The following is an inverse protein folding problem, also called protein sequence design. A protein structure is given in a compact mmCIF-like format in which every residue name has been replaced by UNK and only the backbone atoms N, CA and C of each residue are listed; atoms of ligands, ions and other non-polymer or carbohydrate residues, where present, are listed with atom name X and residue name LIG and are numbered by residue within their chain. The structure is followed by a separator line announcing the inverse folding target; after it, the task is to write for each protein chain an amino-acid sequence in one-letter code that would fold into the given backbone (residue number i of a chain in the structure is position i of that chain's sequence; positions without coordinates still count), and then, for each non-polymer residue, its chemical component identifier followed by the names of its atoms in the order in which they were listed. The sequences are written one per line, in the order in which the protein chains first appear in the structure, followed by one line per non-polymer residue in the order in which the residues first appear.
data_IF_819995250407
#
_entry.id   IF_819995250407
#
_cell.length_a   1.000
_cell.length_b   1.000
_cell.length_c   1.000
_cell.angle_alpha   90.00
_cell.angle_beta   90.00
_cell.angle_gamma   90.00
#
_symmetry.space_group_name_H-M   'P 1'
#
loop_
_entity.id
_entity.type
_entity.pdbx_description
1 polymer ?
#
# COMPACT_ATOMS: atom_id res chain seq x y z
N UNK A 1 6.31 -10.36 -8.17
CA UNK A 1 5.84 -11.73 -7.82
C UNK A 1 5.64 -11.84 -6.30
N UNK A 2 6.71 -11.95 -5.57
CA UNK A 2 6.59 -12.05 -4.09
C UNK A 2 6.23 -10.67 -3.53
N UNK A 3 6.65 -9.64 -4.21
CA UNK A 3 6.34 -8.26 -3.75
C UNK A 3 4.83 -8.04 -3.77
N UNK A 4 4.24 -8.03 -4.93
CA UNK A 4 2.76 -7.82 -5.05
C UNK A 4 2.02 -8.70 -4.04
N UNK A 5 2.20 -9.98 -4.12
CA UNK A 5 1.51 -10.89 -3.17
C UNK A 5 1.82 -10.45 -1.74
N UNK A 6 3.05 -10.12 -1.47
CA UNK A 6 3.41 -9.66 -0.10
C UNK A 6 2.58 -8.43 0.23
N UNK A 7 2.75 -7.39 -0.52
CA UNK A 7 1.98 -6.15 -0.28
C UNK A 7 0.49 -6.47 -0.29
N UNK A 8 0.07 -7.34 -1.17
CA UNK A 8 -1.37 -7.71 -1.23
C UNK A 8 -1.79 -8.28 0.12
N UNK A 9 -0.96 -9.07 0.72
CA UNK A 9 -1.31 -9.65 2.04
C UNK A 9 -1.36 -8.52 3.07
N UNK A 10 -0.45 -7.59 2.96
CA UNK A 10 -0.43 -6.45 3.90
C UNK A 10 -1.62 -5.53 3.61
N UNK A 11 -1.72 -5.05 2.40
CA UNK A 11 -2.86 -4.15 2.05
C UNK A 11 -4.18 -4.85 2.35
N UNK A 12 -4.46 -5.91 1.64
CA UNK A 12 -5.74 -6.65 1.84
C UNK A 12 -5.98 -6.90 3.34
N UNK A 13 -5.12 -7.64 3.97
CA UNK A 13 -5.30 -7.94 5.42
C UNK A 13 -5.54 -6.64 6.20
N UNK A 14 -5.06 -5.54 5.72
CA UNK A 14 -5.26 -4.26 6.45
C UNK A 14 -6.39 -3.44 5.83
N UNK A 15 -6.09 -2.62 4.86
CA UNK A 15 -7.14 -1.78 4.22
C UNK A 15 -8.11 -2.65 3.42
N UNK A 16 -7.81 -3.90 3.23
CA UNK A 16 -8.73 -4.78 2.46
C UNK A 16 -10.00 -5.04 3.28
N UNK A 17 -9.89 -4.99 4.58
CA UNK A 17 -11.09 -5.24 5.44
C UNK A 17 -11.64 -6.64 5.17
N UNK A 18 -12.47 -6.79 4.18
CA UNK A 18 -13.04 -8.13 3.87
C UNK A 18 -12.33 -8.72 2.64
N UNK A 19 -11.11 -8.33 2.41
CA UNK A 19 -10.36 -8.86 1.23
C UNK A 19 -11.05 -8.40 -0.06
N UNK A 20 -10.88 -7.17 -0.43
CA UNK A 20 -11.52 -6.65 -1.68
C UNK A 20 -11.36 -5.13 -1.73
N UNK A 21 -11.55 -4.48 -0.62
CA UNK A 21 -11.42 -3.00 -0.58
C UNK A 21 -10.07 -2.58 -1.18
N UNK A 22 -9.09 -3.43 -1.11
CA UNK A 22 -7.75 -3.09 -1.67
C UNK A 22 -7.90 -2.70 -3.15
N UNK A 23 -7.40 -1.55 -3.52
CA UNK A 23 -7.50 -1.11 -4.94
C UNK A 23 -6.39 -0.11 -5.25
N UNK A 24 -5.59 -0.40 -6.25
CA UNK A 24 -4.48 0.53 -6.63
C UNK A 24 -5.07 1.82 -7.20
N UNK A 25 -5.96 1.71 -8.14
CA UNK A 25 -6.57 2.92 -8.75
C UNK A 25 -7.37 3.69 -7.71
N UNK A 26 -7.63 3.10 -6.57
CA UNK A 26 -8.41 3.82 -5.52
C UNK A 26 -7.49 4.76 -4.75
N UNK A 27 -8.01 5.83 -4.23
CA UNK A 27 -7.16 6.77 -3.46
C UNK A 27 -6.98 6.25 -2.03
N UNK A 28 -7.52 5.09 -1.72
CA UNK A 28 -7.36 4.54 -0.35
C UNK A 28 -8.00 5.49 0.66
N UNK A 29 -9.20 5.94 0.40
CA UNK A 29 -9.86 6.88 1.35
C UNK A 29 -11.31 7.12 0.92
N UNK A 30 -11.54 7.35 -0.34
CA UNK A 30 -12.93 7.60 -0.81
C UNK A 30 -13.42 6.40 -1.63
N UNK A 31 -12.52 5.64 -2.18
CA UNK A 31 -12.94 4.46 -2.99
C UNK A 31 -13.36 3.32 -2.07
N UNK A 32 -12.43 2.76 -1.34
CA UNK A 32 -12.77 1.63 -0.43
C UNK A 32 -12.96 2.15 1.00
N UNK A 33 -13.19 3.42 1.15
CA UNK A 33 -13.38 3.99 2.52
C UNK A 33 -12.23 3.56 3.43
N UNK A 34 -11.12 4.23 3.36
CA UNK A 34 -9.96 3.86 4.22
C UNK A 34 -9.45 5.10 4.96
N UNK A 35 -8.88 4.92 6.11
CA UNK A 35 -8.36 6.09 6.88
C UNK A 35 -6.96 6.46 6.37
N UNK A 36 -6.72 7.71 6.12
CA UNK A 36 -5.38 8.13 5.61
C UNK A 36 -4.28 7.52 6.48
N UNK A 37 -4.56 7.30 7.74
CA UNK A 37 -3.53 6.71 8.64
C UNK A 37 -3.29 5.25 8.24
N UNK A 38 -4.25 4.40 8.46
CA UNK A 38 -4.10 2.96 8.10
C UNK A 38 -3.56 2.83 6.67
N UNK A 39 -3.96 3.71 5.80
CA UNK A 39 -3.49 3.65 4.39
C UNK A 39 -1.96 3.76 4.36
N UNK A 40 -1.45 4.94 4.55
CA UNK A 40 0.02 5.12 4.53
C UNK A 40 0.65 4.28 5.64
N UNK A 41 -0.07 4.03 6.70
CA UNK A 41 0.49 3.21 7.80
C UNK A 41 0.74 1.80 7.27
N UNK A 42 -0.10 1.32 6.40
CA UNK A 42 0.09 -0.04 5.84
C UNK A 42 1.28 -0.01 4.88
N UNK A 43 1.46 1.09 4.20
CA UNK A 43 2.59 1.20 3.24
C UNK A 43 3.91 1.32 4.02
N UNK A 44 3.84 1.71 5.26
CA UNK A 44 5.09 1.81 6.07
C UNK A 44 5.52 0.41 6.47
N UNK A 45 4.60 -0.38 6.97
CA UNK A 45 4.95 -1.78 7.33
C UNK A 45 5.41 -2.46 6.04
N UNK A 46 4.93 -1.97 4.93
CA UNK A 46 5.33 -2.53 3.62
C UNK A 46 6.80 -2.19 3.39
N UNK A 47 7.18 -0.97 3.66
CA UNK A 47 8.60 -0.58 3.46
C UNK A 47 9.50 -1.47 4.33
N UNK A 48 8.96 -1.99 5.40
CA UNK A 48 9.77 -2.87 6.29
C UNK A 48 9.79 -4.29 5.72
N UNK A 49 8.78 -4.67 4.99
CA UNK A 49 8.74 -6.05 4.42
C UNK A 49 9.85 -6.19 3.37
N UNK A 50 9.90 -5.29 2.43
CA UNK A 50 10.95 -5.37 1.37
C UNK A 50 12.10 -4.40 1.70
N UNK A 51 12.12 -3.85 2.88
CA UNK A 51 13.22 -2.91 3.24
C UNK A 51 13.23 -1.74 2.25
N UNK A 52 12.41 -0.76 2.47
CA UNK A 52 12.37 0.41 1.54
C UNK A 52 12.45 1.71 2.34
N UNK A 53 12.46 2.83 1.68
CA UNK A 53 12.53 4.13 2.41
C UNK A 53 11.21 4.89 2.21
N UNK A 54 10.12 4.18 2.12
CA UNK A 54 8.81 4.87 1.93
C UNK A 54 8.46 5.67 3.19
N UNK A 55 8.40 6.97 3.07
CA UNK A 55 8.06 7.81 4.25
C UNK A 55 6.57 8.17 4.19
N UNK A 56 6.06 8.79 5.22
CA UNK A 56 4.62 9.17 5.21
C UNK A 56 4.32 10.03 3.98
N UNK A 57 5.32 10.64 3.41
CA UNK A 57 5.09 11.49 2.21
C UNK A 57 4.93 10.61 0.97
N UNK A 58 5.43 9.40 1.02
CA UNK A 58 5.32 8.50 -0.16
C UNK A 58 3.87 8.05 -0.33
N UNK A 59 3.44 7.11 0.47
CA UNK A 59 2.03 6.60 0.37
C UNK A 59 1.03 7.76 0.23
N UNK A 60 1.37 8.93 0.69
CA UNK A 60 0.42 10.07 0.58
C UNK A 60 0.60 10.79 -0.76
N UNK A 61 1.81 11.09 -1.14
CA UNK A 61 2.04 11.81 -2.43
C UNK A 61 2.14 10.81 -3.58
N UNK A 62 2.40 9.57 -3.29
CA UNK A 62 2.52 8.55 -4.37
C UNK A 62 1.25 8.58 -5.23
N UNK A 63 1.37 8.31 -6.51
CA UNK A 63 0.17 8.33 -7.40
C UNK A 63 -0.95 7.50 -6.76
N UNK A 64 -0.59 6.41 -6.13
CA UNK A 64 -1.61 5.55 -5.48
C UNK A 64 -0.90 4.44 -4.69
N UNK A 65 -1.58 3.86 -3.74
CA UNK A 65 -0.97 2.75 -2.94
C UNK A 65 -0.33 1.74 -3.91
N UNK A 66 -1.00 1.47 -4.99
CA UNK A 66 -0.44 0.51 -5.99
C UNK A 66 0.93 1.01 -6.43
N UNK A 67 1.03 2.28 -6.74
CA UNK A 67 2.36 2.83 -7.16
C UNK A 67 3.37 2.46 -6.08
N UNK A 68 2.93 2.38 -4.85
CA UNK A 68 3.84 1.98 -3.75
C UNK A 68 4.33 0.57 -4.07
N UNK A 69 3.44 -0.26 -4.52
CA UNK A 69 3.84 -1.64 -4.90
C UNK A 69 4.83 -1.52 -6.06
N UNK A 70 4.52 -0.70 -7.02
CA UNK A 70 5.44 -0.49 -8.16
C UNK A 70 6.74 0.10 -7.62
N UNK A 71 6.65 0.80 -6.51
CA UNK A 71 7.86 1.41 -5.90
C UNK A 71 8.81 0.31 -5.44
N UNK A 72 8.28 -0.79 -4.97
CA UNK A 72 9.16 -1.90 -4.49
C UNK A 72 9.81 -2.59 -5.69
N UNK A 73 9.06 -2.83 -6.72
CA UNK A 73 9.65 -3.52 -7.92
C UNK A 73 10.77 -2.65 -8.49
N UNK A 74 10.66 -1.35 -8.34
CA UNK A 74 11.71 -0.45 -8.88
C UNK A 74 13.01 -0.67 -8.10
N UNK A 75 12.92 -1.17 -6.90
CA UNK A 75 14.15 -1.41 -6.09
C UNK A 75 14.68 -2.82 -6.37
N UNK A 76 13.81 -3.71 -6.77
CA UNK A 76 14.26 -5.10 -7.06
C UNK A 76 14.92 -5.15 -8.44
#
# INVERSE_FOLDING_TARGET
ADTLERVTKIIVDRLGVDEADVKLEASFKEDLGADSLDVVELVMELEDEFDMEISDEDAEKIATVGDAVNYIQNQQ
#
